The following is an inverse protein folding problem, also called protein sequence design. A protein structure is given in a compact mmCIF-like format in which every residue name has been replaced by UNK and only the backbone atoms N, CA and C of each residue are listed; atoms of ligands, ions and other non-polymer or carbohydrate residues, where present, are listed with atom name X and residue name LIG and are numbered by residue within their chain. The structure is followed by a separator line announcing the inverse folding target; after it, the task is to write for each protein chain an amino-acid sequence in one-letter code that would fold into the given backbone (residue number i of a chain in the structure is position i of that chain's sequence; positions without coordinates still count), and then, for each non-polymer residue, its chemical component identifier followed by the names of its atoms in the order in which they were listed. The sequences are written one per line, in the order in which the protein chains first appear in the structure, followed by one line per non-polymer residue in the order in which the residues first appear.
data_IF_547724962417
#
_entry.id   IF_547724962417
#
_cell.length_a   1.000
_cell.length_b   1.000
_cell.length_c   1.000
_cell.angle_alpha   90.00
_cell.angle_beta   90.00
_cell.angle_gamma   90.00
#
_symmetry.space_group_name_H-M   'P 1'
#
loop_
_entity.id
_entity.type
_entity.pdbx_description
1 polymer ?
#
# COMPACT_ATOMS: atom_id res chain seq x y z
N UNK A 1 8.21 -12.11 4.68
CA UNK A 1 9.28 -11.76 4.08
C UNK A 1 8.98 -11.80 2.15
N UNK A 2 9.53 -10.66 1.71
CA UNK A 2 9.26 -10.63 0.57
C UNK A 2 10.74 -11.03 -0.08
N UNK A 3 10.78 -12.41 -1.07
CA UNK A 3 11.24 -12.83 -2.31
C UNK A 3 12.24 -12.31 -3.31
N UNK A 4 11.92 -10.95 -3.13
CA UNK A 4 12.73 -9.75 -3.70
C UNK A 4 13.04 -8.39 -3.04
N UNK A 5 14.15 -8.15 -3.75
CA UNK A 5 14.55 -7.36 -2.91
C UNK A 5 13.47 -5.93 -2.68
N UNK A 6 14.17 -5.18 -1.88
CA UNK A 6 12.95 -3.77 -1.13
C UNK A 6 13.96 -2.87 -0.30
N UNK A 7 13.87 -1.97 -0.61
CA UNK A 7 14.13 -0.72 0.32
C UNK A 7 13.75 -0.52 1.70
N UNK A 8 14.93 -0.66 2.98
CA UNK A 8 14.38 -0.67 4.49
C UNK A 8 14.60 1.53 4.13
N UNK A 9 13.70 2.03 5.70
CA UNK A 9 13.74 2.84 5.65
C UNK A 9 14.53 3.86 5.35
N UNK A 10 15.80 3.79 6.15
CA UNK A 10 16.90 4.18 6.08
C UNK A 10 18.01 4.27 4.71
N UNK A 11 17.27 3.18 3.63
CA UNK A 11 18.05 3.23 2.12
C UNK A 11 16.85 4.15 1.40
N UNK A 12 15.82 4.53 1.93
CA UNK A 12 15.15 5.36 1.13
C UNK A 12 15.70 7.01 0.69
N UNK A 13 15.17 7.22 -0.31
CA UNK A 13 15.89 8.94 -0.81
C UNK A 13 14.85 8.94 -1.90
N UNK A 14 14.94 10.74 -1.59
CA UNK A 14 14.56 11.46 -3.23
C UNK A 14 12.90 10.79 -2.70
N UNK A 15 11.89 10.43 -3.94
CA UNK A 15 10.79 10.43 -4.20
C UNK A 15 10.52 9.30 -3.61
N UNK A 16 11.21 7.91 -3.10
CA UNK A 16 10.66 7.33 -2.23
C UNK A 16 10.63 7.39 -1.04
N UNK A 17 11.61 8.50 -0.64
CA UNK A 17 11.52 9.13 1.10
C UNK A 17 10.33 9.45 1.27
N UNK A 18 9.86 10.13 0.43
CA UNK A 18 8.39 11.10 0.19
C UNK A 18 7.34 9.78 0.16
N UNK A 19 7.56 8.76 -0.55
CA UNK A 19 6.66 7.92 -0.63
C UNK A 19 6.62 7.76 1.13
N UNK A 20 7.68 7.05 1.47
CA UNK A 20 7.94 6.14 2.93
C UNK A 20 6.94 6.70 4.23
N UNK A 21 7.10 8.44 4.11
CA UNK A 21 6.94 9.35 4.63
C UNK A 21 5.33 9.15 5.02
N UNK A 22 4.70 9.63 3.59
CA UNK A 22 3.26 9.97 3.78
C UNK A 22 2.63 8.38 4.14
N UNK A 23 3.82 7.52 4.00
CA UNK A 23 2.93 5.82 3.93
C UNK A 23 3.17 6.06 6.11
N UNK A 24 3.97 6.26 6.54
CA UNK A 24 3.86 6.70 8.06
C UNK A 24 3.08 7.44 8.69
N UNK A 25 3.18 8.31 8.08
CA UNK A 25 2.14 9.54 8.13
C UNK A 25 0.62 8.97 8.37
N UNK A 26 0.08 8.13 7.25
CA UNK A 26 -1.20 7.84 7.25
C UNK A 26 -1.08 6.10 8.28
N UNK A 27 -0.86 5.54 8.26
CA UNK A 27 -0.63 4.08 8.75
C UNK A 27 0.54 3.63 9.86
N UNK A 28 0.97 4.53 10.18
CA UNK A 28 1.78 4.47 11.62
C UNK A 28 3.55 3.82 11.23
N UNK A 29 3.59 3.16 10.02
CA UNK A 29 4.11 2.65 9.59
C UNK A 29 4.42 2.04 7.91
N UNK A 30 5.73 1.76 7.31
CA UNK A 30 5.91 1.33 5.92
C UNK A 30 5.19 0.21 5.90
N UNK A 31 3.81 -0.55 5.42
CA UNK A 31 4.13 -2.01 5.26
C UNK A 31 4.79 -2.88 4.38
N UNK A 32 4.65 -3.96 4.67
CA UNK A 32 5.66 -5.09 3.57
C UNK A 32 5.33 -4.81 2.34
N UNK A 33 3.70 -5.02 2.15
CA UNK A 33 3.24 -4.46 0.20
C UNK A 33 3.67 -3.05 -0.09
N UNK A 34 3.71 -1.89 1.05
CA UNK A 34 4.38 -0.90 0.43
C UNK A 34 5.92 -1.17 -0.07
N UNK A 35 6.54 -1.47 0.64
CA UNK A 35 8.17 -1.93 0.70
C UNK A 35 8.54 -2.57 -0.57
N UNK A 36 7.38 -3.45 -0.94
CA UNK A 36 7.93 -4.77 -2.34
C UNK A 36 7.74 -3.76 -3.20
N UNK A 37 7.15 -2.47 -3.53
CA UNK A 37 6.85 -1.52 -4.36
C UNK A 37 7.64 -0.95 -4.17
N UNK A 38 9.08 -0.64 -3.86
CA UNK A 38 10.11 0.20 -3.45
C UNK A 38 10.99 0.28 -4.19
N UNK A 39 11.63 -0.40 -5.20
CA UNK A 39 12.37 -0.88 -6.38
C UNK A 39 11.79 0.33 -7.24
N UNK A 40 10.80 0.77 -7.61
CA UNK A 40 10.24 1.25 -8.64
C UNK A 40 9.34 2.77 -8.43
N UNK A 41 9.58 3.93 -7.71
CA UNK A 41 8.96 4.88 -7.04
C UNK A 41 7.58 5.09 -7.57
N UNK A 42 7.84 5.42 -9.02
CA UNK A 42 6.60 5.79 -9.65
C UNK A 42 5.42 4.80 -9.83
N UNK A 43 5.97 3.58 -9.89
CA UNK A 43 4.82 2.64 -9.82
C UNK A 43 4.16 1.75 -8.22
N UNK A 44 5.30 2.95 -7.01
CA UNK A 44 4.50 2.69 -5.72
C UNK A 44 3.47 3.56 -6.09
N UNK A 45 3.57 4.68 -6.28
CA UNK A 45 3.06 6.18 -6.27
C UNK A 45 1.37 5.80 -7.15
N UNK A 46 1.80 5.55 -8.09
CA UNK A 46 -0.10 5.19 -8.57
C UNK A 46 -0.57 4.10 -8.05
N UNK A 47 0.35 3.19 -7.63
CA UNK A 47 -0.49 1.60 -7.12
C UNK A 47 -1.47 2.62 -5.85
N UNK A 48 -0.26 3.40 -4.80
CA UNK A 48 -0.84 3.68 -4.01
C UNK A 48 -2.54 4.70 -4.01
N UNK A 49 -2.00 5.71 -5.29
CA UNK A 49 -3.32 6.24 -5.83
C UNK A 49 -4.48 5.01 -5.88
N UNK A 50 -4.22 4.60 -6.50
CA UNK A 50 -5.57 3.21 -7.09
C UNK A 50 -5.80 3.16 -5.83
N UNK A 51 -5.15 2.40 -4.49
CA UNK A 51 -5.44 1.74 -3.42
C UNK A 51 -6.65 2.89 -2.95
N UNK A 52 -5.72 3.80 -2.85
CA UNK A 52 -7.06 5.22 -1.38
C UNK A 52 -7.92 5.47 -2.65
N UNK A 53 -8.23 5.46 -4.00
CA UNK A 53 -9.59 5.78 -5.07
C UNK A 53 -10.53 4.10 -4.72
N UNK A 54 -9.71 3.34 -4.42
CA UNK A 54 -10.69 1.55 -4.85
C UNK A 54 -11.32 1.51 -3.08
N UNK A 55 -10.75 2.07 -2.30
CA UNK A 55 -10.50 2.32 -0.60
C UNK A 55 -11.55 3.21 -0.35
N UNK A 56 -11.24 4.06 -0.37
CA UNK A 56 -11.53 5.42 0.33
C UNK A 56 -12.44 6.70 -0.64
N UNK A 57 -12.70 6.25 -1.95
CA UNK A 57 -13.61 7.21 -2.53
C UNK A 57 -15.22 6.88 -1.89
N UNK A 58 -16.00 8.49 -2.14
CA UNK A 58 -16.82 9.02 -1.68
C UNK A 58 -18.00 8.38 -2.56
N UNK A 59 -18.15 7.74 -3.45
CA UNK A 59 -18.77 8.09 -4.14
C UNK A 59 -19.45 6.13 -4.51
N UNK A 60 -19.90 5.65 -5.20
CA UNK A 60 -20.15 4.36 -5.55
C UNK A 60 -21.10 3.24 -4.00
N UNK A 61 -19.74 2.12 -4.03
CA UNK A 61 -19.85 1.36 -2.88
C UNK A 61 -19.18 2.23 -1.13
N UNK A 62 -19.81 1.86 -0.32
CA UNK A 62 -19.79 2.52 1.07
C UNK A 62 -18.53 1.87 1.49
N UNK A 63 -17.71 2.53 2.38
CA UNK A 63 -16.41 2.39 3.01
C UNK A 63 -16.30 0.70 3.83
N UNK A 64 -17.91 0.46 4.35
CA UNK A 64 -18.24 -0.60 4.81
C UNK A 64 -17.95 -1.94 3.95
N UNK A 65 -18.70 -1.74 2.46
CA UNK A 65 -18.97 -2.46 1.15
C UNK A 65 -17.59 -2.90 0.83
N UNK A 66 -16.28 -1.82 0.54
CA UNK A 66 -15.20 -2.14 0.46
C UNK A 66 -13.90 -2.71 1.35
N UNK A 67 -14.30 -2.22 2.74
CA UNK A 67 -13.72 -3.47 3.60
C UNK A 67 -14.02 -4.64 3.60
N UNK A 68 -15.25 -4.98 3.18
CA UNK A 68 -15.87 -6.38 3.53
C UNK A 68 -15.45 -6.76 2.10
N UNK A 69 -15.29 -6.31 0.83
CA UNK A 69 -14.08 -6.57 -0.58
C UNK A 69 -13.34 -7.03 -0.17
N UNK A 70 -12.38 -6.19 0.17
CA UNK A 70 -10.76 -6.39 0.98
C UNK A 70 -10.77 -7.99 1.62
N UNK A 71 -11.34 -8.09 2.44
CA UNK A 71 -11.92 -9.15 3.78
C UNK A 71 -11.95 -10.50 2.66
N UNK A 72 -12.43 -10.54 2.03
CA UNK A 72 -13.58 -11.49 1.61
C UNK A 72 -11.91 -12.20 0.36
N UNK A 73 -12.09 -10.80 -0.43
CA UNK A 73 -10.78 -11.12 -1.58
C UNK A 73 -8.98 -11.82 -0.83
N UNK A 74 -9.18 -10.92 0.47
CA UNK A 74 -7.55 -11.68 1.15
C UNK A 74 -7.83 -12.91 1.38
N UNK A 75 -9.16 -13.15 2.17
CA UNK A 75 -9.58 -14.60 3.06
C UNK A 75 -9.49 -15.71 1.60
N UNK A 76 -10.02 -15.89 0.23
CA UNK A 76 -10.28 -16.20 -1.14
C UNK A 76 -8.83 -16.22 -1.57
N UNK A 77 -7.36 -15.16 -1.24
CA UNK A 77 -6.21 -15.55 -1.76
C UNK A 77 -5.26 -16.04 -0.05
N UNK A 78 -5.84 -16.29 0.78
CA UNK A 78 -4.92 -16.70 2.02
C UNK A 78 -3.98 -15.62 2.71
N UNK A 79 -4.10 -14.13 2.05
CA UNK A 79 -3.20 -13.14 2.24
C UNK A 79 -3.62 -12.68 3.88
N UNK A 80 -2.21 -12.90 4.46
CA UNK A 80 -2.14 -12.31 5.67
C UNK A 80 -2.86 -10.76 5.56
N UNK A 81 -2.77 -10.49 5.02
CA UNK A 81 -2.89 -8.54 4.64
C UNK A 81 -4.42 -8.18 4.53
#
# INVERSE_FOLDING_TARGET
MAWIRTFSDDEAQGRLAKSFAAARERAGKVFGIVRAMSLAPPVLDASMSLYQRVMFAPQGLTRRQREMIAVVTSRANDCHY
#
